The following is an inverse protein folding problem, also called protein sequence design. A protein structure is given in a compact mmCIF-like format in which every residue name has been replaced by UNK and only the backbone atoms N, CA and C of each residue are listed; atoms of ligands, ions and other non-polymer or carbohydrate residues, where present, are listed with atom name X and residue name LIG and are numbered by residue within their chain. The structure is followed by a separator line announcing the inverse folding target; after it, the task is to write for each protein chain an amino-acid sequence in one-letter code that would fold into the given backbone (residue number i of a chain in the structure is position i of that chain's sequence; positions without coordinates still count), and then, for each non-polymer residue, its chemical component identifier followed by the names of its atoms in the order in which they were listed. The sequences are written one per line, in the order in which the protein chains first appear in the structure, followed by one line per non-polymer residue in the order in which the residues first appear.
data_IF_549735360352
#
_entry.id   IF_549735360352
#
_cell.length_a   1.000
_cell.length_b   1.000
_cell.length_c   1.000
_cell.angle_alpha   90.00
_cell.angle_beta   90.00
_cell.angle_gamma   90.00
#
_symmetry.space_group_name_H-M   'P 1'
#
loop_
_entity.id
_entity.type
_entity.pdbx_description
1 polymer ?
#
# COMPACT_ATOMS: atom_id res chain seq x y z
N UNK A 1 -20.62 -21.40 6.20
CA UNK A 1 -20.07 -19.99 6.20
C UNK A 1 -20.60 -19.69 4.40
N UNK A 2 -21.04 -18.36 4.58
CA UNK A 2 -21.61 -17.79 3.34
C UNK A 2 -20.92 -16.56 2.81
N UNK A 3 -20.26 -17.29 1.70
CA UNK A 3 -19.10 -16.02 0.79
C UNK A 3 -20.42 -14.75 0.25
N UNK A 4 -19.48 -13.84 0.17
CA UNK A 4 -20.12 -12.90 -0.28
C UNK A 4 -20.36 -11.64 0.39
N UNK A 5 -22.18 -11.38 0.03
CA UNK A 5 -22.16 -10.32 0.81
C UNK A 5 -22.43 -10.10 2.26
N UNK A 6 -22.63 -11.37 2.90
CA UNK A 6 -22.73 -11.64 4.41
C UNK A 6 -21.42 -10.80 5.10
N UNK A 7 -20.30 -11.48 4.43
CA UNK A 7 -18.75 -11.29 4.74
C UNK A 7 -18.25 -9.85 4.85
N UNK A 8 -19.10 -8.61 3.48
CA UNK A 8 -18.83 -7.48 3.56
C UNK A 8 -18.79 -6.50 4.89
N UNK A 9 -19.70 -6.91 5.96
CA UNK A 9 -19.91 -5.68 6.55
C UNK A 9 -18.76 -5.63 7.79
N UNK A 10 -17.94 -6.88 8.16
CA UNK A 10 -16.43 -7.26 8.82
C UNK A 10 -15.15 -6.56 8.49
N UNK A 11 -15.50 -5.55 7.11
CA UNK A 11 -14.17 -4.94 6.40
C UNK A 11 -13.93 -3.46 6.77
N UNK A 12 -14.91 -3.21 7.61
CA UNK A 12 -14.56 -1.74 8.48
C UNK A 12 -13.26 -1.42 8.94
N UNK A 13 -13.59 -2.24 10.28
CA UNK A 13 -12.89 -1.91 11.35
C UNK A 13 -11.37 -2.08 11.10
N UNK A 14 -10.67 -3.25 10.10
CA UNK A 14 -9.41 -3.63 10.52
C UNK A 14 -8.71 -3.26 9.01
N UNK A 15 -8.05 -1.54 9.03
CA UNK A 15 -7.14 -1.65 7.77
C UNK A 15 -6.00 -1.96 7.54
N UNK A 16 -5.96 -2.58 6.81
CA UNK A 16 -4.35 -3.65 6.61
C UNK A 16 -2.89 -2.46 5.94
N UNK A 17 -4.19 -1.35 5.38
CA UNK A 17 -3.06 -0.36 4.95
C UNK A 17 -3.34 1.02 5.34
N UNK A 18 -2.33 1.94 5.57
CA UNK A 18 -2.62 3.47 5.48
C UNK A 18 -1.48 4.51 4.67
N UNK A 19 -1.87 4.74 4.66
CA UNK A 19 -1.16 6.36 4.08
C UNK A 19 0.61 6.16 4.08
N UNK A 20 1.39 5.77 3.41
CA UNK A 20 3.10 6.14 3.53
C UNK A 20 3.66 7.65 3.18
N UNK A 21 4.30 7.82 4.15
CA UNK A 21 5.07 8.85 4.67
C UNK A 21 6.02 9.07 3.67
N UNK A 22 6.61 8.41 2.68
CA UNK A 22 7.11 8.52 1.72
C UNK A 22 6.17 9.27 0.40
N UNK A 23 5.61 7.96 0.02
CA UNK A 23 5.10 8.28 -1.20
C UNK A 23 3.43 9.02 -1.23
N UNK A 24 2.67 9.21 -0.22
CA UNK A 24 1.21 9.19 -0.20
C UNK A 24 0.46 8.31 -0.60
N UNK A 25 0.69 7.08 -0.92
CA UNK A 25 -0.24 6.15 -1.48
C UNK A 25 -0.39 5.64 -0.15
N UNK A 26 -1.81 5.08 0.36
CA UNK A 26 -2.33 3.45 0.44
C UNK A 26 -2.12 2.71 0.90
N UNK A 27 -0.64 2.60 0.72
CA UNK A 27 -0.21 0.82 0.89
C UNK A 27 0.80 1.10 2.00
N UNK A 28 1.25 1.39 3.00
CA UNK A 28 1.53 1.40 4.09
C UNK A 28 0.84 0.17 5.27
N UNK A 29 1.65 -0.98 5.15
CA UNK A 29 1.37 -2.18 6.06
C UNK A 29 1.21 -2.23 7.62
N UNK A 30 0.25 -1.74 8.18
CA UNK A 30 0.53 -1.00 9.46
C UNK A 30 1.34 -2.47 9.93
N UNK A 31 1.07 -3.75 9.58
CA UNK A 31 1.60 -4.84 11.02
C UNK A 31 2.92 -5.06 10.44
N UNK A 32 3.41 -4.84 9.42
CA UNK A 32 4.67 -5.21 8.77
C UNK A 32 5.47 -3.95 8.50
N UNK A 33 5.07 -3.10 9.12
CA UNK A 33 6.18 -1.79 8.58
C UNK A 33 6.50 -1.69 7.51
N UNK A 34 6.06 -1.96 6.10
CA UNK A 34 6.69 -1.93 5.16
C UNK A 34 5.47 -1.59 3.91
N UNK A 35 5.78 -0.48 3.43
CA UNK A 35 5.25 -0.24 2.05
C UNK A 35 5.49 -0.82 1.02
N UNK A 36 4.09 -1.66 0.05
CA UNK A 36 3.71 -2.17 0.00
C UNK A 36 4.32 -1.19 -1.97
N UNK A 37 4.32 -0.05 -2.07
CA UNK A 37 4.17 0.54 -3.01
C UNK A 37 6.10 0.79 -3.37
N UNK A 38 5.95 1.80 -2.50
CA UNK A 38 7.45 2.31 -2.89
C UNK A 38 8.74 1.20 -1.77
N UNK A 39 8.16 0.27 -0.99
CA UNK A 39 9.18 -0.71 -0.04
C UNK A 39 9.71 0.46 1.07
N UNK A 40 9.87 1.70 1.56
CA UNK A 40 9.72 2.35 2.46
C UNK A 40 9.51 1.34 3.66
N UNK A 41 9.93 1.05 5.01
CA UNK A 41 11.36 2.00 5.14
C UNK A 41 12.84 1.54 4.46
N UNK A 42 12.76 0.76 3.27
CA UNK A 42 13.76 0.61 2.42
C UNK A 42 14.65 2.01 1.80
N UNK A 43 15.74 1.99 2.01
CA UNK A 43 16.85 3.59 1.50
C UNK A 43 16.25 3.50 -0.39
N UNK A 44 16.29 2.37 -1.18
CA UNK A 44 16.44 2.27 -2.48
C UNK A 44 14.29 1.82 -3.09
N UNK A 45 14.06 2.80 -3.48
CA UNK A 45 12.51 2.49 -3.98
C UNK A 45 12.65 1.08 -4.61
N UNK A 46 11.84 0.59 -4.40
CA UNK A 46 11.27 -0.85 -4.95
C UNK A 46 10.83 -0.51 -6.53
N UNK A 47 11.28 -1.53 -7.02
CA UNK A 47 11.21 -1.60 -8.71
C UNK A 47 11.42 -3.17 -9.17
N UNK A 48 10.76 -3.22 -9.92
CA UNK A 48 10.69 -4.68 -11.23
C UNK A 48 10.59 -4.49 -12.24
N UNK A 49 11.72 -5.69 -12.95
CA UNK A 49 11.08 -5.29 -14.26
C UNK A 49 10.33 -5.57 -14.85
N UNK A 50 9.22 -6.11 -14.52
CA UNK A 50 8.23 -7.24 -14.75
C UNK A 50 7.10 -5.79 -14.54
N UNK A 51 6.91 -5.15 -13.56
CA UNK A 51 5.92 -4.08 -13.76
C UNK A 51 6.19 -2.99 -14.66
N UNK A 52 4.84 -2.49 -14.99
CA UNK A 52 4.35 -1.89 -15.95
C UNK A 52 4.13 -0.64 -15.33
N UNK A 53 3.44 -0.73 -14.22
CA UNK A 53 3.24 0.44 -13.70
C UNK A 53 4.69 1.24 -12.71
N UNK A 54 4.68 2.94 -13.22
CA UNK A 54 6.14 3.14 -13.12
C UNK A 54 4.91 3.91 -11.79
N UNK A 55 6.13 3.82 -10.98
CA UNK A 55 6.37 4.95 -9.62
C UNK A 55 6.20 6.16 -9.72
N UNK A 56 6.88 6.91 -11.02
CA UNK A 56 6.53 8.34 -11.41
C UNK A 56 5.42 8.93 -11.30
N UNK A 57 4.22 8.59 -11.01
CA UNK A 57 3.27 9.54 -11.39
C UNK A 57 3.10 9.92 -9.29
N UNK A 58 3.65 11.05 -9.49
CA UNK A 58 3.70 11.85 -7.92
C UNK A 58 5.00 11.75 -7.24
N UNK A 59 6.18 12.52 -7.93
CA UNK A 59 6.72 13.15 -7.47
C UNK A 59 5.65 14.34 -7.13
N UNK A 60 6.28 15.13 -6.34
CA UNK A 60 5.60 15.89 -5.15
C UNK A 60 4.46 15.25 -4.48
N UNK A 61 4.77 15.54 -2.88
CA UNK A 61 4.40 16.95 -2.19
C UNK A 61 5.99 16.60 -1.73
N UNK A 62 6.72 18.31 -1.58
CA UNK A 62 7.83 18.49 -0.26
C UNK A 62 7.22 18.48 1.02
#
# INVERSE_FOLDING_TARGET
MTKGTTSRGKRTSHRTHMQCRRCGNRSFHKRKGRCASCGYPSPKLRRYAWQRKNFNHRRRIT
#
